data_IF_894922114086
#
_entry.id   IF_894922114086
#
_cell.length_a   1.000
_cell.length_b   1.000
_cell.length_c   1.000
_cell.angle_alpha   90.00
_cell.angle_beta   90.00
_cell.angle_gamma   90.00
#
_symmetry.space_group_name_H-M   'P 1'
#
loop_
_entity.id
_entity.type
_entity.pdbx_description
1 polymer ?
#
# COMPACT_ATOMS: atom_id res chain seq x y z
N UNK A 1 32.30 -11.90 0.33
CA UNK A 1 31.48 -10.85 -0.58
C UNK A 1 30.29 -11.19 -0.96
N UNK A 2 29.64 -12.15 -1.31
CA UNK A 2 28.10 -13.03 -1.34
C UNK A 2 27.42 -12.40 -0.32
N UNK A 3 27.70 -12.82 0.95
CA UNK A 3 26.94 -12.32 2.09
C UNK A 3 26.55 -11.24 2.56
N UNK A 4 27.53 -9.96 2.10
CA UNK A 4 27.40 -8.54 2.38
C UNK A 4 26.09 -8.44 1.45
N UNK A 5 26.41 -8.72 0.46
CA UNK A 5 25.58 -7.72 -0.81
C UNK A 5 24.11 -8.80 -0.82
N UNK A 6 24.25 -9.94 -0.23
CA UNK A 6 22.65 -10.90 -0.07
C UNK A 6 22.05 -10.00 1.26
N UNK A 7 22.66 -9.60 2.44
CA UNK A 7 21.80 -9.02 3.31
C UNK A 7 22.21 -7.01 3.13
N UNK A 8 22.41 -6.89 2.06
CA UNK A 8 21.69 -5.54 1.43
C UNK A 8 21.00 -5.58 1.01
N UNK A 9 20.64 -6.87 0.08
CA UNK A 9 19.47 -6.51 -0.51
C UNK A 9 18.19 -7.08 0.16
N UNK A 10 18.61 -7.86 1.40
CA UNK A 10 17.35 -8.11 2.12
C UNK A 10 16.92 -6.74 2.91
N UNK A 11 17.92 -6.05 3.23
CA UNK A 11 17.77 -4.75 4.24
C UNK A 11 16.89 -3.97 3.30
N UNK A 12 17.53 -3.64 2.04
CA UNK A 12 16.50 -3.39 0.82
C UNK A 12 15.47 -3.17 0.80
N UNK A 13 15.30 -4.91 0.73
CA UNK A 13 13.53 -5.28 0.46
C UNK A 13 12.51 -5.29 1.75
N UNK A 14 13.17 -4.80 2.66
CA UNK A 14 12.35 -4.55 4.00
C UNK A 14 11.98 -3.22 4.11
N UNK A 15 13.61 -2.35 4.24
CA UNK A 15 12.83 -0.71 3.87
C UNK A 15 11.79 -0.50 2.75
N UNK A 16 11.58 -0.80 1.73
CA UNK A 16 10.74 -0.60 0.52
C UNK A 16 9.38 -1.63 0.68
N UNK A 17 9.71 -2.02 1.73
CA UNK A 17 8.31 -2.89 2.25
C UNK A 17 7.27 -2.07 3.22
N UNK A 18 8.15 -1.42 4.16
CA UNK A 18 7.67 -0.88 5.28
C UNK A 18 7.30 0.88 4.49
N UNK A 19 7.96 1.42 3.74
CA UNK A 19 7.29 2.20 2.58
C UNK A 19 6.56 1.98 2.00
N UNK A 20 6.05 0.78 1.44
CA UNK A 20 4.90 0.57 0.70
C UNK A 20 3.80 0.57 1.77
N UNK A 21 4.17 -0.06 2.72
CA UNK A 21 2.86 -0.40 4.15
C UNK A 21 2.58 0.98 4.51
N UNK A 22 3.42 1.79 4.57
CA UNK A 22 3.10 3.63 4.53
C UNK A 22 2.37 3.97 3.96
N UNK A 23 2.87 3.70 2.28
CA UNK A 23 1.78 4.38 1.28
C UNK A 23 0.56 4.14 1.48
N UNK A 24 0.29 3.25 1.38
CA UNK A 24 -1.20 1.77 1.52
C UNK A 24 -2.14 2.82 2.80
N UNK A 25 -1.28 2.44 3.79
CA UNK A 25 -2.18 2.72 5.20
C UNK A 25 -2.30 4.84 4.86
N UNK A 26 -1.90 5.42 4.64
CA UNK A 26 -1.84 7.16 3.83
C UNK A 26 -3.08 6.90 2.93
N UNK A 27 -3.30 5.99 1.79
CA UNK A 27 -4.32 6.34 0.64
C UNK A 27 -5.45 5.47 0.95
N UNK A 28 -5.58 4.86 1.85
CA UNK A 28 -6.85 4.29 2.45
C UNK A 28 -7.37 5.33 3.49
N UNK A 29 -6.37 6.18 4.45
CA UNK A 29 -6.81 7.05 4.89
C UNK A 29 -7.31 8.08 4.81
N UNK A 30 -6.86 8.43 3.43
CA UNK A 30 -7.18 9.92 2.42
C UNK A 30 -8.55 9.06 2.08
N UNK A 31 -8.73 7.91 1.45
CA UNK A 31 -10.32 7.36 1.11
C UNK A 31 -11.12 8.13 2.32
N UNK A 32 -11.08 7.38 3.29
CA UNK A 32 -11.89 7.62 4.57
C UNK A 32 -12.21 9.02 5.11
N UNK A 33 -11.06 10.21 5.16
CA UNK A 33 -10.82 11.30 5.36
C UNK A 33 -11.74 12.25 3.95
N UNK A 34 -11.53 11.88 2.98
CA UNK A 34 -12.06 12.51 1.68
C UNK A 34 -13.70 11.90 1.60
N UNK A 35 -14.25 11.14 1.91
CA UNK A 35 -15.45 10.43 1.75
C UNK A 35 -16.10 10.46 2.89
N UNK A 36 -15.98 10.99 4.05
CA UNK A 36 -16.30 10.89 5.44
C UNK A 36 -16.63 12.06 5.71
N UNK A 37 -16.72 12.89 4.86
CA UNK A 37 -16.70 14.74 5.29
C UNK A 37 -18.20 14.68 5.19
N UNK A 38 -19.09 15.47 6.30
CA UNK A 38 -20.42 15.55 5.72
C UNK A 38 -20.66 16.99 5.05
N UNK A 39 -22.02 17.21 4.47
CA UNK A 39 -22.58 18.37 3.71
C UNK A 39 -21.56 19.40 4.25
N UNK A 40 -22.21 19.64 6.00
CA UNK A 40 -21.78 21.07 6.80
C UNK A 40 -20.32 21.17 6.60
N UNK A 41 -19.41 20.71 6.83
CA UNK A 41 -18.13 20.30 6.45
C UNK A 41 -17.35 21.01 4.78
N UNK A 42 -18.18 20.48 4.62
CA UNK A 42 -17.56 20.56 2.46
C UNK A 42 -18.29 21.93 2.94
N UNK A 43 -19.24 22.47 2.76
CA UNK A 43 -19.60 24.03 3.13
C UNK A 43 -18.87 24.94 3.79
N UNK A 44 -18.10 24.74 5.26
CA UNK A 44 -17.08 25.03 5.58
C UNK A 44 -16.00 25.62 5.20
N UNK A 45 -15.70 24.38 4.59
CA UNK A 45 -13.88 24.03 3.34
C UNK A 45 -14.52 25.52 2.07
N UNK A 46 -15.68 25.52 1.97
CA UNK A 46 -16.51 26.58 0.70
C UNK A 46 -16.16 27.74 1.11
N UNK A 47 -16.15 28.08 2.48
CA UNK A 47 -16.47 29.48 3.52
C UNK A 47 -14.92 29.83 3.46
N UNK A 48 -13.97 28.48 3.76
CA UNK A 48 -12.48 29.26 4.41
C UNK A 48 -11.59 30.29 3.03
N UNK A 49 -12.21 29.55 1.84
CA UNK A 49 -11.65 29.88 0.32
C UNK A 49 -10.22 30.06 0.73
N UNK A 50 -9.19 29.01 1.15
CA UNK A 50 -8.17 28.21 1.03
C UNK A 50 -7.54 27.98 0.11
N UNK A 51 -6.47 27.90 -0.55
CA UNK A 51 -5.66 27.33 -1.63
C UNK A 51 -5.79 25.91 -1.82
N UNK A 52 -6.16 25.22 -0.51
CA UNK A 52 -6.04 23.71 0.24
C UNK A 52 -7.72 23.50 -0.12
N UNK A 53 -8.41 24.37 0.66
CA UNK A 53 -9.95 23.98 0.50
C UNK A 53 -10.14 24.12 -0.64
N UNK A 54 -9.71 25.09 -2.06
CA UNK A 54 -10.05 24.78 -3.39
C UNK A 54 -9.74 23.86 -3.92
N UNK A 55 -8.28 22.76 -3.53
CA UNK A 55 -8.22 21.55 -4.23
C UNK A 55 -9.03 20.43 -3.96
N UNK A 56 -9.32 20.40 -2.86
CA UNK A 56 -10.30 19.00 -2.07
C UNK A 56 -11.57 19.48 -2.50
N UNK A 57 -12.47 20.69 -2.92
CA UNK A 57 -13.72 20.82 -3.10
C UNK A 57 -13.27 20.07 -4.72
N UNK A 58 -12.62 20.70 -5.25
CA UNK A 58 -11.88 20.13 -6.73
C UNK A 58 -12.46 18.44 -7.09
N UNK A 59 -11.79 18.19 -6.13
CA UNK A 59 -11.46 16.92 -6.08
C UNK A 59 -12.71 15.91 -5.85
N UNK A 60 -13.40 16.38 -4.60
CA UNK A 60 -14.72 16.32 -4.55
C UNK A 60 -15.70 16.13 -5.42
N UNK A 61 -16.02 17.40 -6.40
CA UNK A 61 -16.59 17.64 -7.35
C UNK A 61 -16.86 16.59 -8.67
N UNK A 62 -15.21 15.35 -8.58
CA UNK A 62 -15.27 14.22 -9.44
C UNK A 62 -15.45 12.85 -8.47
N UNK A 63 -16.11 12.87 -7.80
CA UNK A 63 -16.01 12.03 -6.86
C UNK A 63 -15.92 10.10 -7.37
N UNK A 64 -16.15 9.69 -8.24
CA UNK A 64 -16.20 8.51 -8.68
C UNK A 64 -14.79 8.38 -9.36
N UNK A 65 -14.00 9.49 -10.37
CA UNK A 65 -13.00 9.66 -10.96
C UNK A 65 -11.87 9.71 -9.78
N UNK A 66 -11.73 10.67 -8.49
CA UNK A 66 -10.78 10.23 -7.60
C UNK A 66 -11.20 9.28 -6.90
N UNK A 67 -11.95 8.69 -6.60
CA UNK A 67 -12.18 7.04 -5.93
C UNK A 67 -11.76 5.95 -6.80
N UNK A 68 -11.62 6.46 -7.95
CA UNK A 68 -10.84 4.99 -8.96
C UNK A 68 -10.06 5.12 -8.95
N UNK A 69 -9.27 6.19 -8.54
CA UNK A 69 -7.89 6.80 -8.70
C UNK A 69 -7.43 6.08 -7.48
N UNK A 70 -7.61 6.34 -6.18
CA UNK A 70 -7.10 5.92 -5.32
C UNK A 70 -7.36 4.36 -5.08
N UNK A 71 -7.98 3.80 -5.61
CA UNK A 71 -8.49 2.57 -5.54
C UNK A 71 -7.48 1.48 -6.35
N UNK A 72 -7.07 1.95 -7.52
CA UNK A 72 -6.34 1.63 -8.42
C UNK A 72 -4.92 1.79 -8.18
N UNK A 73 -4.38 2.87 -7.06
CA UNK A 73 -3.05 2.67 -6.43
C UNK A 73 -2.87 2.03 -5.69
N UNK A 74 -4.35 2.01 -4.34
CA UNK A 74 -3.86 0.72 -3.38
C UNK A 74 -3.97 -0.54 -3.51
N UNK A 75 -4.39 -0.85 -4.67
CA UNK A 75 -4.34 -2.32 -5.28
C UNK A 75 -3.11 -2.31 -5.80
N UNK A 76 -2.56 -1.55 -6.67
CA UNK A 76 -0.81 -1.28 -6.90
C UNK A 76 -0.04 -1.62 -5.88
N UNK A 77 -0.17 -1.10 -4.96
CA UNK A 77 0.93 -1.15 -3.47
C UNK A 77 0.83 -2.27 -3.28
N UNK A 78 -0.60 -3.00 -3.15
CA UNK A 78 -1.06 -4.43 -2.27
C UNK A 78 -0.19 -5.40 -3.40
N UNK A 79 -0.51 -4.90 -4.49
CA UNK A 79 0.24 -6.51 -5.25
C UNK A 79 1.81 -6.42 -5.42
N UNK A 80 2.20 -4.85 -5.27
CA UNK A 80 3.60 -4.69 -4.42
C UNK A 80 4.26 -5.27 -3.52
N UNK A 81 3.10 -5.27 -2.56
CA UNK A 81 3.73 -5.47 -0.92
C UNK A 81 3.82 -7.09 -1.25
N UNK A 82 2.94 -7.68 -1.72
CA UNK A 82 2.24 -9.21 -1.75
C UNK A 82 3.82 -9.75 -2.30
N UNK A 83 4.21 -9.20 -3.92
CA UNK A 83 5.21 -9.47 -4.80
C UNK A 83 6.24 -9.35 -3.66
N UNK A 84 6.95 -8.22 -2.66
CA UNK A 84 8.43 -8.43 -2.05
C UNK A 84 7.86 -9.15 -0.96
N UNK A 85 6.89 -9.46 -0.41
CA UNK A 85 6.61 -10.09 0.53
C UNK A 85 7.17 -11.54 0.43
N UNK A 86 6.86 -12.28 -1.06
CA UNK A 86 7.34 -13.46 -1.62
C UNK A 86 8.66 -13.61 -1.16
N UNK A 87 9.24 -12.62 -2.58
CA UNK A 87 10.91 -12.09 -2.15
C UNK A 87 11.78 -12.31 -0.95
N UNK A 88 11.15 -11.66 0.11
CA UNK A 88 11.42 -11.75 1.34
C UNK A 88 11.54 -13.13 2.57
N UNK A 89 10.07 -13.81 2.09
CA UNK A 89 9.49 -14.55 2.68
C UNK A 89 10.99 -16.51 1.76
N UNK A 90 11.09 -15.98 0.41
CA UNK A 90 12.17 -16.83 0.11
C UNK A 90 13.18 -16.68 0.32
N UNK A 91 13.56 -15.68 1.11
CA UNK A 91 14.91 -15.92 2.02
C UNK A 91 14.93 -16.23 3.30
N UNK A 92 13.89 -15.72 3.95
CA UNK A 92 13.43 -16.17 5.33
C UNK A 92 13.14 -17.75 5.42
N UNK A 93 12.68 -18.16 4.27
CA UNK A 93 12.05 -19.49 4.62
C UNK A 93 12.76 -20.42 3.73
N UNK A 94 14.27 -20.08 3.42
CA UNK A 94 14.80 -20.94 3.00
C UNK A 94 16.07 -22.08 3.19
N UNK A 95 15.22 -22.57 4.26
CA UNK A 95 15.53 -23.69 5.18
C UNK A 95 14.37 -24.93 5.11
N UNK A 96 13.19 -24.40 4.91
CA UNK A 96 11.72 -24.67 4.42
C UNK A 96 11.80 -25.83 3.50
N UNK A 97 12.41 -26.56 3.74
CA UNK A 97 11.97 -28.02 2.53
C UNK A 97 10.46 -29.14 2.74
N UNK A 98 9.69 -28.56 3.32
CA UNK A 98 8.91 -30.05 3.36
C UNK A 98 7.83 -29.68 2.32
N UNK A 99 7.13 -31.10 1.75
CA UNK A 99 6.02 -30.96 0.47
C UNK A 99 4.99 -31.58 1.70
N UNK A 100 3.73 -30.74 1.63
CA UNK A 100 2.59 -31.68 1.86
C UNK A 100 2.09 -32.29 0.97
N UNK A 101 1.71 -33.22 1.05
CA UNK A 101 0.98 -34.69 0.25
C UNK A 101 1.54 -35.10 -1.10
N UNK A 102 3.59 -35.16 -0.90
CA UNK A 102 4.34 -35.30 -1.97
C UNK A 102 4.32 -34.38 -3.49
N UNK A 103 3.50 -33.21 -3.42
CA UNK A 103 3.21 -32.18 -4.40
C UNK A 103 3.25 -30.99 -3.98
N UNK A 104 2.88 -30.49 -3.33
CA UNK A 104 2.80 -29.26 -2.26
C UNK A 104 3.89 -28.21 -1.42
N UNK A 105 4.58 -27.89 -1.81
CA UNK A 105 5.42 -27.32 -1.24
C UNK A 105 5.12 -26.60 0.02
N UNK A 106 5.64 -26.17 1.48
CA UNK A 106 5.05 -25.66 2.79
C UNK A 106 5.21 -24.01 2.69
N UNK A 107 6.65 -23.82 1.86
CA UNK A 107 6.96 -22.43 1.56
C UNK A 107 5.41 -22.15 0.51
N UNK A 108 5.03 -22.16 0.03
CA UNK A 108 4.00 -21.69 -0.78
C UNK A 108 2.40 -21.32 0.25
N UNK A 109 2.37 -21.49 1.51
CA UNK A 109 1.81 -21.40 2.54
C UNK A 109 2.07 -20.33 2.97
N UNK A 110 3.37 -20.04 3.28
CA UNK A 110 4.41 -18.79 3.84
C UNK A 110 4.45 -17.70 2.99
#
# INVERSE_FOLDING_TARGET
MTTLVVNGVFAMNIIVLCVLLLCSALISGAEVAMFGLSTTEIKELQDEKTAKSAILIKLLERPKKLLATILIANNAINIGVVLLFSVIGDTLFENVNQILFGVVSVRFLL
#
